data_IF_478331059961
#
_entry.id   IF_478331059961
#
_cell.length_a   1.000
_cell.length_b   1.000
_cell.length_c   1.000
_cell.angle_alpha   90.00
_cell.angle_beta   90.00
_cell.angle_gamma   90.00
#
_symmetry.space_group_name_H-M   'P 1'
#
loop_
_entity.id
_entity.type
_entity.pdbx_description
1 polymer ?
2 polymer ?
3 non-polymer ?
4 non-polymer ?
5 water ?
#
# COMPACT_ATOMS: atom_id res chain seq x y z
N UNK A 6 8.85 -15.16 -14.21
CA UNK A 6 9.68 -16.28 -13.76
C UNK A 6 10.72 -16.76 -14.76
N UNK A 7 11.15 -15.89 -15.67
CA UNK A 7 12.05 -16.32 -16.73
C UNK A 7 13.50 -15.89 -16.51
N UNK A 8 14.43 -16.71 -17.00
CA UNK A 8 15.83 -16.33 -17.00
C UNK A 8 16.14 -15.36 -18.14
N UNK A 9 15.70 -15.71 -19.35
CA UNK A 9 15.96 -14.90 -20.53
C UNK A 9 15.17 -13.60 -20.47
N UNK A 10 15.82 -12.54 -20.02
CA UNK A 10 15.13 -11.28 -19.89
C UNK A 10 15.05 -10.53 -21.23
N UNK A 11 15.93 -10.85 -22.17
CA UNK A 11 15.93 -10.12 -23.45
C UNK A 11 14.67 -10.42 -24.22
N UNK A 12 14.17 -11.65 -24.12
CA UNK A 12 12.93 -12.01 -24.80
C UNK A 12 11.78 -11.15 -24.29
N UNK A 13 11.74 -10.92 -22.98
CA UNK A 13 10.69 -10.09 -22.40
C UNK A 13 10.84 -8.69 -22.97
N UNK A 14 12.08 -8.23 -23.04
CA UNK A 14 12.32 -6.89 -23.53
C UNK A 14 11.83 -6.75 -24.96
N UNK A 15 12.20 -7.72 -25.81
CA UNK A 15 11.78 -7.67 -27.19
C UNK A 15 10.26 -7.57 -27.33
N UNK A 16 9.50 -8.34 -26.54
CA UNK A 16 8.05 -8.27 -26.64
C UNK A 16 7.56 -6.89 -26.10
N UNK A 17 8.24 -6.36 -25.11
CA UNK A 17 7.85 -5.03 -24.59
C UNK A 17 8.09 -3.95 -25.64
N UNK A 18 9.25 -3.98 -26.27
CA UNK A 18 9.57 -3.02 -27.33
C UNK A 18 8.58 -3.12 -28.46
N UNK A 19 8.15 -4.33 -28.73
CA UNK A 19 7.28 -4.57 -29.84
C UNK A 19 5.94 -3.90 -29.52
N UNK A 20 5.46 -4.08 -28.29
CA UNK A 20 4.15 -3.52 -27.95
C UNK A 20 4.22 -1.99 -27.92
N UNK A 21 5.28 -1.50 -27.34
CA UNK A 21 5.40 -0.05 -27.14
C UNK A 21 5.71 0.68 -28.45
N UNK A 22 6.02 -0.07 -29.51
CA UNK A 22 6.24 0.55 -30.82
C UNK A 22 4.91 1.00 -31.43
N UNK A 23 3.81 0.65 -30.77
CA UNK A 23 2.48 0.98 -31.26
C UNK A 23 2.00 2.35 -30.79
N UNK A 24 2.76 3.38 -31.17
CA UNK A 24 2.53 4.72 -30.68
C UNK A 24 1.12 5.14 -31.06
N UNK A 25 0.43 5.82 -30.15
CA UNK A 25 -0.91 6.37 -30.36
C UNK A 25 -1.99 5.32 -30.57
N UNK A 26 -1.67 4.06 -30.29
CA UNK A 26 -2.57 2.93 -30.49
C UNK A 26 -2.47 2.00 -29.30
N UNK A 27 -3.35 1.00 -29.27
CA UNK A 27 -3.30 -0.10 -28.30
C UNK A 27 -2.97 0.36 -26.90
N UNK A 28 -3.85 1.20 -26.37
CA UNK A 28 -3.59 1.91 -25.12
C UNK A 28 -3.54 0.95 -23.94
N UNK A 29 -4.48 0.01 -23.89
CA UNK A 29 -4.53 -0.92 -22.78
C UNK A 29 -3.36 -1.88 -22.83
N UNK A 30 -3.05 -2.38 -24.04
CA UNK A 30 -1.95 -3.32 -24.19
C UNK A 30 -0.64 -2.64 -23.82
N UNK A 31 -0.54 -1.36 -24.14
CA UNK A 31 0.70 -0.63 -23.91
C UNK A 31 0.82 -0.24 -22.44
N UNK A 32 -0.29 -0.02 -21.76
CA UNK A 32 -0.26 0.18 -20.32
C UNK A 32 0.26 -1.08 -19.62
N UNK A 33 -0.22 -2.24 -20.06
CA UNK A 33 0.29 -3.48 -19.49
C UNK A 33 1.81 -3.58 -19.66
N UNK A 34 2.29 -3.31 -20.88
CA UNK A 34 3.72 -3.39 -21.16
C UNK A 34 4.49 -2.40 -20.28
N UNK A 35 3.94 -1.21 -20.09
CA UNK A 35 4.63 -0.16 -19.30
C UNK A 35 4.73 -0.56 -17.83
N UNK A 36 3.63 -1.10 -17.32
CA UNK A 36 3.59 -1.60 -15.96
C UNK A 36 4.55 -2.80 -15.81
N UNK A 37 4.60 -3.66 -16.83
CA UNK A 37 5.57 -4.73 -16.80
C UNK A 37 6.99 -4.20 -16.69
N UNK A 38 7.29 -3.15 -17.46
CA UNK A 38 8.61 -2.53 -17.43
C UNK A 38 8.92 -1.93 -16.07
N UNK A 39 7.92 -1.28 -15.48
CA UNK A 39 8.03 -0.82 -14.11
C UNK A 39 8.39 -1.93 -13.12
N UNK A 40 7.71 -3.06 -13.20
CA UNK A 40 7.99 -4.18 -12.33
C UNK A 40 9.44 -4.66 -12.47
N UNK A 41 9.93 -4.76 -13.70
CA UNK A 41 11.28 -5.25 -13.94
C UNK A 41 12.32 -4.37 -13.29
N UNK A 42 12.05 -3.07 -13.33
CA UNK A 42 12.95 -2.07 -12.79
C UNK A 42 13.19 -2.28 -11.31
N UNK A 43 12.27 -2.94 -10.63
CA UNK A 43 12.41 -3.16 -9.19
C UNK A 43 13.27 -4.38 -8.92
N UNK A 44 13.39 -5.24 -9.93
CA UNK A 44 13.96 -6.57 -9.72
C UNK A 44 15.48 -6.60 -9.76
N UNK A 45 16.00 -7.36 -8.79
CA UNK A 45 17.42 -7.53 -8.54
C UNK A 45 18.13 -8.35 -9.63
N UNK A 47 18.15 -6.64 -12.21
CA UNK A 47 17.90 -7.25 -13.52
C UNK A 47 19.08 -7.07 -14.46
N UNK A 48 19.33 -8.07 -15.30
CA UNK A 48 20.43 -8.02 -16.26
C UNK A 48 20.03 -7.36 -17.58
N UNK A 49 18.75 -6.99 -17.67
CA UNK A 49 18.20 -6.20 -18.77
C UNK A 49 19.06 -4.99 -19.17
N UNK A 50 19.48 -4.23 -18.16
CA UNK A 50 19.97 -2.86 -18.38
C UNK A 50 21.28 -2.74 -19.14
N UNK A 51 22.23 -3.62 -18.86
CA UNK A 51 23.49 -3.61 -19.57
C UNK A 51 23.28 -3.69 -21.07
N UNK A 52 22.30 -4.48 -21.49
CA UNK A 52 22.12 -4.70 -22.93
C UNK A 52 21.04 -3.83 -23.55
N UNK A 53 20.04 -3.44 -22.75
CA UNK A 53 18.85 -2.80 -23.31
C UNK A 53 18.54 -1.41 -22.75
N UNK A 54 19.42 -0.83 -21.93
CA UNK A 54 19.05 0.44 -21.31
C UNK A 54 18.71 1.53 -22.34
N UNK A 55 19.60 1.70 -23.31
CA UNK A 55 19.44 2.73 -24.32
C UNK A 55 18.13 2.52 -25.06
N UNK A 56 17.92 1.30 -25.54
CA UNK A 56 16.77 1.00 -26.36
C UNK A 56 15.46 1.29 -25.65
N UNK A 57 15.39 0.89 -24.39
CA UNK A 57 14.20 1.13 -23.57
C UNK A 57 13.99 2.60 -23.30
N UNK A 58 15.06 3.27 -22.90
CA UNK A 58 14.94 4.67 -22.57
C UNK A 58 14.46 5.49 -23.77
N UNK A 59 15.07 5.29 -24.94
CA UNK A 59 14.71 6.16 -26.05
C UNK A 59 13.30 5.88 -26.53
N UNK A 60 12.83 4.63 -26.40
CA UNK A 60 11.43 4.34 -26.75
C UNK A 60 10.46 4.97 -25.72
N UNK A 61 10.86 4.94 -24.44
CA UNK A 61 10.06 5.54 -23.37
C UNK A 61 10.00 7.07 -23.53
N UNK A 62 11.12 7.68 -23.91
CA UNK A 62 11.11 9.13 -24.12
C UNK A 62 10.25 9.48 -25.31
N UNK A 63 10.28 8.67 -26.36
CA UNK A 63 9.38 8.92 -27.49
C UNK A 63 7.93 8.84 -27.03
N UNK A 64 7.65 7.89 -26.14
CA UNK A 64 6.29 7.64 -25.65
C UNK A 64 5.74 8.84 -24.82
N UNK A 65 6.63 9.70 -24.35
CA UNK A 65 6.22 10.95 -23.69
C UNK A 65 5.41 11.87 -24.58
N UNK A 66 5.54 11.68 -25.87
CA UNK A 66 4.82 12.48 -26.82
C UNK A 66 3.54 11.83 -27.31
N UNK A 67 3.11 10.73 -26.65
CA UNK A 67 1.90 10.05 -27.11
C UNK A 67 0.68 10.95 -27.03
N UNK A 68 -0.29 10.74 -27.91
CA UNK A 68 -1.50 11.54 -27.89
C UNK A 68 -2.36 11.20 -26.68
N UNK A 69 -2.21 10.03 -26.10
CA UNK A 69 -3.03 9.63 -24.95
C UNK A 69 -2.44 10.09 -23.61
N UNK A 70 -3.16 10.98 -22.88
CA UNK A 70 -2.70 11.50 -21.58
C UNK A 70 -2.31 10.42 -20.58
N UNK A 71 -3.10 9.35 -20.52
CA UNK A 71 -2.82 8.33 -19.50
C UNK A 71 -1.54 7.58 -19.89
N UNK A 72 -1.22 7.53 -21.18
CA UNK A 72 0.04 6.95 -21.61
C UNK A 72 1.24 7.86 -21.27
N UNK A 73 1.09 9.16 -21.54
CA UNK A 73 2.18 10.07 -21.20
C UNK A 73 2.45 10.02 -19.69
N UNK A 74 1.37 10.02 -18.93
CA UNK A 74 1.49 10.04 -17.48
C UNK A 74 2.19 8.76 -17.01
N UNK A 75 1.77 7.61 -17.57
CA UNK A 75 2.38 6.37 -17.13
C UNK A 75 3.83 6.24 -17.55
N UNK A 76 4.14 6.66 -18.78
CA UNK A 76 5.55 6.67 -19.23
C UNK A 76 6.48 7.47 -18.28
N UNK A 77 5.96 8.57 -17.71
CA UNK A 77 6.73 9.36 -16.74
C UNK A 77 6.93 8.63 -15.43
N UNK A 78 5.93 7.87 -15.00
CA UNK A 78 6.08 7.02 -13.82
C UNK A 78 7.16 5.95 -14.04
N UNK A 79 7.12 5.30 -15.19
CA UNK A 79 8.15 4.33 -15.52
C UNK A 79 9.53 5.02 -15.57
N UNK A 80 9.63 6.18 -16.23
CA UNK A 80 10.90 6.89 -16.31
C UNK A 80 11.44 7.16 -14.87
N UNK A 81 10.55 7.57 -13.98
CA UNK A 81 10.91 7.86 -12.61
C UNK A 81 11.57 6.67 -11.98
N UNK A 82 11.06 5.46 -12.22
CA UNK A 82 11.64 4.29 -11.60
C UNK A 82 12.99 3.93 -12.20
N UNK A 83 13.15 4.20 -13.49
CA UNK A 83 14.42 3.85 -14.11
C UNK A 83 15.49 4.82 -13.57
N UNK A 84 15.09 6.06 -13.37
CA UNK A 84 15.95 7.11 -12.81
C UNK A 84 16.44 6.73 -11.42
N UNK A 85 15.55 6.26 -10.55
CA UNK A 85 15.99 6.05 -9.18
C UNK A 85 16.76 4.74 -9.01
N UNK A 86 16.57 3.80 -9.93
CA UNK A 86 17.24 2.49 -9.86
C UNK A 86 18.51 2.39 -10.73
N UNK A 87 18.57 3.17 -11.80
CA UNK A 87 19.76 3.10 -12.67
C UNK A 87 20.33 4.49 -12.99
N UNK A 88 20.53 5.33 -11.96
CA UNK A 88 20.94 6.71 -12.25
C UNK A 88 22.26 6.81 -13.04
N UNK A 89 23.22 5.92 -12.78
CA UNK A 89 24.54 6.03 -13.40
C UNK A 89 24.43 5.92 -14.92
N UNK A 90 23.41 5.23 -15.39
CA UNK A 90 23.29 4.94 -16.81
C UNK A 90 22.81 6.12 -17.63
N UNK A 91 22.37 7.18 -16.96
CA UNK A 91 21.85 8.35 -17.67
C UNK A 91 22.93 9.35 -18.05
N UNK A 92 24.19 9.00 -17.79
CA UNK A 92 25.33 9.89 -18.03
C UNK A 92 25.27 10.58 -19.39
N UNK A 93 25.11 9.81 -20.46
CA UNK A 93 25.09 10.38 -21.80
C UNK A 93 23.69 10.79 -22.28
N UNK A 94 22.68 10.68 -21.42
CA UNK A 94 21.33 11.02 -21.84
C UNK A 94 20.69 12.00 -20.91
N UNK A 95 21.52 12.66 -20.12
CA UNK A 95 21.03 13.57 -19.09
C UNK A 95 20.30 14.78 -19.68
N UNK A 96 20.93 15.45 -20.65
CA UNK A 96 20.33 16.61 -21.29
C UNK A 96 18.95 16.27 -21.82
N UNK A 97 18.88 15.20 -22.60
CA UNK A 97 17.63 14.74 -23.17
C UNK A 97 16.57 14.38 -22.14
N UNK A 98 16.97 13.62 -21.13
CA UNK A 98 16.03 13.17 -20.14
C UNK A 98 15.46 14.32 -19.30
N UNK A 99 16.34 15.22 -18.88
CA UNK A 99 15.91 16.43 -18.18
C UNK A 99 14.92 17.24 -19.04
N UNK A 100 15.28 17.48 -20.30
CA UNK A 100 14.46 18.36 -21.14
C UNK A 100 13.08 17.76 -21.30
N UNK A 101 13.02 16.46 -21.54
CA UNK A 101 11.72 15.82 -21.74
C UNK A 101 10.91 15.87 -20.47
N UNK A 102 11.56 15.66 -19.34
CA UNK A 102 10.85 15.66 -18.07
C UNK A 102 10.28 17.08 -17.79
N UNK A 103 11.11 18.10 -18.03
CA UNK A 103 10.68 19.50 -17.84
C UNK A 103 9.58 19.88 -18.81
N UNK A 104 9.73 19.49 -20.06
CA UNK A 104 8.72 19.78 -21.04
C UNK A 104 7.34 19.25 -20.64
N UNK A 105 7.30 18.09 -20.00
CA UNK A 105 6.00 17.54 -19.61
C UNK A 105 5.28 18.44 -18.60
N UNK A 106 6.00 19.37 -17.99
CA UNK A 106 5.37 20.28 -17.02
C UNK A 106 4.42 21.27 -17.68
N UNK A 107 4.46 21.44 -19.01
CA UNK A 107 3.43 22.30 -19.60
C UNK A 107 2.27 21.50 -20.22
N UNK A 108 2.16 20.22 -19.89
CA UNK A 108 1.02 19.45 -20.36
C UNK A 108 -0.31 20.02 -19.87
N UNK A 109 -1.33 20.07 -20.74
CA UNK A 109 -2.64 20.56 -20.29
C UNK A 109 -3.34 19.64 -19.30
N UNK A 110 -2.88 18.40 -19.19
CA UNK A 110 -3.50 17.44 -18.29
C UNK A 110 -2.78 17.39 -16.95
N UNK A 111 -3.53 17.66 -15.89
CA UNK A 111 -2.99 17.75 -14.55
C UNK A 111 -2.32 16.45 -14.11
N UNK A 112 -2.86 15.31 -14.54
CA UNK A 112 -2.28 14.02 -14.18
C UNK A 112 -0.90 13.88 -14.79
N UNK A 113 -0.71 14.44 -15.98
CA UNK A 113 0.59 14.32 -16.62
C UNK A 113 1.59 15.26 -15.93
N UNK A 114 1.11 16.46 -15.57
CA UNK A 114 2.00 17.42 -14.89
C UNK A 114 2.42 16.83 -13.55
N UNK A 115 1.47 16.23 -12.84
CA UNK A 115 1.78 15.61 -11.56
C UNK A 115 2.83 14.51 -11.71
N UNK A 116 2.64 13.62 -12.67
CA UNK A 116 3.61 12.56 -12.92
C UNK A 116 4.97 13.15 -13.30
N UNK A 117 4.97 14.25 -14.03
CA UNK A 117 6.25 14.89 -14.40
C UNK A 117 6.96 15.52 -13.17
N UNK A 118 6.19 16.11 -12.28
CA UNK A 118 6.75 16.66 -11.05
C UNK A 118 7.36 15.58 -10.17
N UNK A 119 6.69 14.42 -10.13
CA UNK A 119 7.21 13.31 -9.35
C UNK A 119 8.52 12.84 -10.02
N UNK A 120 8.53 12.74 -11.34
CA UNK A 120 9.75 12.30 -12.03
C UNK A 120 10.90 13.27 -11.82
N UNK A 121 10.58 14.56 -11.93
CA UNK A 121 11.57 15.63 -11.77
C UNK A 121 12.18 15.61 -10.39
N UNK A 122 11.37 15.25 -9.41
CA UNK A 122 11.83 15.17 -8.04
C UNK A 122 12.88 14.08 -7.88
N UNK A 123 12.61 12.90 -8.47
CA UNK A 123 13.53 11.79 -8.35
C UNK A 123 14.79 12.03 -9.18
N UNK A 124 14.61 12.66 -10.34
CA UNK A 124 15.75 12.98 -11.19
C UNK A 124 16.76 13.81 -10.39
N UNK A 125 16.28 14.80 -9.65
CA UNK A 125 17.14 15.67 -8.86
C UNK A 125 17.85 14.95 -7.70
N UNK A 126 17.29 13.84 -7.21
CA UNK A 126 17.91 13.15 -6.09
C UNK A 126 18.78 11.97 -6.56
N UNK A 127 18.71 11.65 -7.85
CA UNK A 127 19.34 10.43 -8.38
C UNK A 127 20.48 10.69 -9.35
N UNK A 128 20.25 11.60 -10.30
CA UNK A 128 21.25 11.99 -11.31
C UNK A 128 22.45 12.62 -10.62
N UNK A 129 23.66 12.41 -11.16
CA UNK A 129 24.84 13.13 -10.69
C UNK A 129 24.53 14.61 -10.52
N UNK A 130 24.80 15.13 -9.33
CA UNK A 130 24.40 16.50 -9.01
C UNK A 130 25.15 17.54 -9.85
N UNK A 131 26.45 17.34 -10.05
CA UNK A 131 27.24 18.29 -10.85
C UNK A 131 26.70 18.38 -12.26
N UNK A 132 26.47 17.23 -12.87
CA UNK A 132 26.03 17.15 -14.25
C UNK A 132 24.63 17.75 -14.41
N UNK A 133 23.77 17.51 -13.45
CA UNK A 133 22.42 18.05 -13.48
C UNK A 133 22.45 19.59 -13.49
N UNK A 134 23.26 20.17 -12.61
CA UNK A 134 23.38 21.64 -12.49
C UNK A 134 23.86 22.20 -13.83
N UNK A 135 24.80 21.51 -14.45
CA UNK A 135 25.37 21.95 -15.71
C UNK A 135 24.36 21.86 -16.83
N UNK A 136 23.61 20.79 -16.85
CA UNK A 136 22.55 20.66 -17.82
C UNK A 136 21.45 21.72 -17.64
N UNK A 137 21.09 21.99 -16.39
CA UNK A 137 20.02 22.95 -16.13
C UNK A 137 20.37 24.41 -16.45
N UNK A 138 21.65 24.77 -16.42
CA UNK A 138 22.01 26.20 -16.57
C UNK A 138 21.54 26.83 -17.89
N UNK A 139 21.81 26.21 -19.06
CA UNK A 139 21.29 26.85 -20.29
C UNK A 139 19.76 26.82 -20.40
N UNK A 140 19.13 25.82 -19.80
CA UNK A 140 17.68 25.73 -19.85
C UNK A 140 17.05 26.89 -19.05
N UNK A 141 17.58 27.12 -17.86
CA UNK A 141 17.12 28.20 -16.99
C UNK A 141 17.27 29.55 -17.71
N UNK A 142 18.37 29.74 -18.44
CA UNK A 142 18.64 30.98 -19.14
C UNK A 142 17.84 31.22 -20.42
N UNK A 143 17.34 30.15 -21.02
CA UNK A 143 16.73 30.28 -22.36
C UNK A 143 15.36 29.60 -22.60
N UNK A 144 14.90 28.71 -21.72
CA UNK A 144 13.65 28.00 -22.03
C UNK A 144 12.42 28.86 -21.74
N UNK A 145 11.31 28.52 -22.39
CA UNK A 145 10.06 29.25 -22.23
C UNK A 145 9.40 28.94 -20.91
N UNK A 146 8.60 29.89 -20.41
CA UNK A 146 7.73 29.59 -19.30
C UNK A 146 6.78 28.48 -19.71
N UNK A 147 6.49 27.53 -18.80
CA UNK A 147 6.97 27.37 -17.43
C UNK A 147 8.07 26.30 -17.31
N UNK A 148 8.73 26.02 -18.41
CA UNK A 148 9.82 25.07 -18.40
C UNK A 148 11.01 25.68 -17.60
N UNK A 149 11.32 26.96 -17.81
CA UNK A 149 12.41 27.57 -17.03
C UNK A 149 12.11 27.52 -15.52
N UNK A 150 10.85 27.78 -15.17
CA UNK A 150 10.39 27.67 -13.79
C UNK A 150 10.72 26.28 -13.21
N UNK A 151 10.33 25.24 -13.93
CA UNK A 151 10.56 23.87 -13.40
C UNK A 151 12.06 23.59 -13.28
N UNK A 152 12.83 24.07 -14.25
CA UNK A 152 14.32 23.94 -14.23
C UNK A 152 14.96 24.59 -13.01
N UNK A 153 14.48 25.79 -12.64
CA UNK A 153 15.01 26.45 -11.45
C UNK A 153 14.69 25.66 -10.18
N UNK A 154 13.45 25.19 -10.10
CA UNK A 154 13.05 24.37 -8.98
C UNK A 154 13.89 23.08 -8.87
N UNK A 155 14.17 22.45 -10.01
CA UNK A 155 15.09 21.32 -10.05
C UNK A 155 16.48 21.71 -9.57
N UNK A 156 16.99 22.83 -10.09
CA UNK A 156 18.35 23.25 -9.68
C UNK A 156 18.46 23.42 -8.16
N UNK A 157 17.42 24.01 -7.58
CA UNK A 157 17.36 24.17 -6.13
C UNK A 157 17.50 22.84 -5.38
N UNK A 158 16.79 21.83 -5.86
CA UNK A 158 16.84 20.51 -5.23
C UNK A 158 18.22 19.89 -5.37
N UNK A 159 18.84 20.12 -6.52
CA UNK A 159 20.17 19.56 -6.75
C UNK A 159 21.22 20.25 -5.88
N UNK A 160 21.10 21.57 -5.73
CA UNK A 160 22.07 22.37 -4.97
C UNK A 160 22.14 21.93 -3.52
N UNK A 161 21.00 21.54 -2.97
CA UNK A 161 20.93 21.02 -1.61
C UNK A 161 21.66 19.69 -1.42
N UNK A 162 22.19 19.12 -2.50
CA UNK A 162 22.85 17.82 -2.39
C UNK A 162 24.36 17.89 -2.47
N UNK A 163 24.91 19.07 -2.77
CA UNK A 163 26.35 19.19 -3.00
C UNK A 163 27.07 19.83 -1.82
N UNK A 164 28.37 19.60 -1.71
CA UNK A 164 29.16 20.26 -0.68
C UNK A 164 29.42 21.74 -1.05
N UNK A 165 29.93 22.50 -0.09
CA UNK A 165 30.24 23.92 -0.31
C UNK A 165 31.33 24.05 -1.38
N UNK A 166 32.31 23.15 -1.32
CA UNK A 166 33.42 23.15 -2.26
C UNK A 166 32.92 22.86 -3.67
N UNK A 167 31.94 21.98 -3.78
CA UNK A 167 31.44 21.60 -5.08
C UNK A 167 30.60 22.73 -5.66
N UNK A 168 29.72 23.27 -4.83
CA UNK A 168 28.90 24.41 -5.21
C UNK A 168 29.73 25.64 -5.61
N UNK A 169 30.78 25.96 -4.84
CA UNK A 169 31.62 27.09 -5.17
C UNK A 169 32.17 26.94 -6.60
N UNK A 170 32.51 25.71 -6.99
CA UNK A 170 33.01 25.44 -8.34
C UNK A 170 31.94 25.65 -9.41
N UNK A 171 30.67 25.41 -9.05
CA UNK A 171 29.59 25.51 -10.03
C UNK A 171 28.93 26.89 -10.11
N UNK A 172 29.19 27.72 -9.10
CA UNK A 172 28.49 28.99 -8.95
C UNK A 172 28.63 29.94 -10.17
N UNK A 173 29.82 30.01 -10.78
CA UNK A 173 29.87 30.84 -11.99
C UNK A 173 28.92 30.41 -13.12
N UNK A 174 28.60 29.12 -13.23
CA UNK A 174 27.59 28.66 -14.19
C UNK A 174 26.18 28.90 -13.70
N UNK A 175 25.97 28.72 -12.39
CA UNK A 175 24.66 28.87 -11.76
C UNK A 175 24.18 30.33 -11.70
N UNK A 176 25.08 31.24 -11.29
CA UNK A 176 24.63 32.58 -10.92
C UNK A 176 23.96 33.39 -12.04
N UNK A 177 24.48 33.33 -13.29
CA UNK A 177 23.87 34.21 -14.32
C UNK A 177 22.36 33.99 -14.53
N UNK A 178 21.92 32.74 -14.49
CA UNK A 178 20.52 32.42 -14.70
C UNK A 178 19.63 32.92 -13.57
N UNK A 179 20.16 32.90 -12.37
CA UNK A 179 19.39 33.34 -11.22
C UNK A 179 19.30 34.87 -11.18
N UNK A 180 20.40 35.54 -11.51
CA UNK A 180 20.39 37.01 -11.59
C UNK A 180 19.41 37.46 -12.66
N UNK A 181 19.45 36.80 -13.81
CA UNK A 181 18.55 37.15 -14.89
C UNK A 181 17.09 36.72 -14.56
N UNK A 182 16.91 35.54 -13.99
CA UNK A 182 15.58 35.10 -13.57
C UNK A 182 14.92 35.98 -12.52
N UNK A 183 15.71 36.64 -11.68
CA UNK A 183 15.17 37.50 -10.64
C UNK A 183 14.48 38.73 -11.28
N UNK A 184 14.81 39.02 -12.53
CA UNK A 184 14.18 40.09 -13.30
C UNK A 184 13.10 39.61 -14.24
N UNK A 185 12.76 38.33 -14.17
CA UNK A 185 11.79 37.74 -15.10
C UNK A 185 10.40 38.34 -14.91
N UNK A 186 9.61 38.40 -15.97
CA UNK A 186 8.29 39.02 -15.90
C UNK A 186 7.33 38.17 -15.06
N UNK A 187 7.64 36.89 -14.90
CA UNK A 187 6.72 36.01 -14.16
C UNK A 187 7.08 35.98 -12.71
N UNK A 188 6.10 36.27 -11.86
CA UNK A 188 6.30 36.28 -10.42
C UNK A 188 6.81 34.93 -9.92
N UNK A 189 6.30 33.84 -10.50
CA UNK A 189 6.71 32.54 -10.05
C UNK A 189 8.19 32.29 -10.37
N UNK A 190 8.68 32.83 -11.49
CA UNK A 190 10.07 32.66 -11.84
C UNK A 190 10.96 33.49 -10.87
N UNK A 191 10.56 34.73 -10.57
CA UNK A 191 11.32 35.51 -9.61
C UNK A 191 11.37 34.83 -8.25
N UNK A 192 10.25 34.30 -7.81
CA UNK A 192 10.19 33.61 -6.52
C UNK A 192 11.10 32.38 -6.49
N UNK A 193 11.07 31.59 -7.56
CA UNK A 193 11.90 30.37 -7.64
C UNK A 193 13.37 30.74 -7.54
N UNK A 194 13.76 31.85 -8.18
CA UNK A 194 15.13 32.30 -8.11
C UNK A 194 15.52 32.74 -6.69
N UNK A 195 14.61 33.43 -5.99
CA UNK A 195 14.84 33.78 -4.61
C UNK A 195 15.03 32.53 -3.78
N UNK A 196 14.14 31.57 -3.97
CA UNK A 196 14.23 30.31 -3.24
C UNK A 196 15.57 29.63 -3.51
N UNK A 197 16.01 29.65 -4.77
CA UNK A 197 17.27 29.05 -5.13
C UNK A 197 18.46 29.77 -4.51
N UNK A 198 18.40 31.10 -4.47
CA UNK A 198 19.43 31.87 -3.83
C UNK A 198 19.45 31.62 -2.32
N UNK A 199 18.27 31.46 -1.73
CA UNK A 199 18.19 31.10 -0.31
C UNK A 199 18.93 29.81 -0.09
N UNK A 200 18.74 28.83 -0.98
CA UNK A 200 19.35 27.52 -0.80
C UNK A 200 20.87 27.55 -0.99
N UNK A 201 21.35 28.40 -1.89
CA UNK A 201 22.80 28.67 -1.99
C UNK A 201 23.34 29.26 -0.71
N UNK A 202 22.66 30.30 -0.20
CA UNK A 202 23.06 30.99 1.01
C UNK A 202 23.22 30.03 2.18
N UNK A 203 22.26 29.11 2.32
CA UNK A 203 22.29 28.14 3.41
C UNK A 203 23.55 27.28 3.34
N UNK A 204 24.11 27.12 2.14
CA UNK A 204 25.34 26.37 1.99
C UNK A 204 26.58 27.26 2.18
N UNK A 205 26.65 28.38 1.46
CA UNK A 205 27.90 29.15 1.50
C UNK A 205 27.85 30.44 2.35
N UNK A 206 26.70 30.75 2.95
CA UNK A 206 26.55 31.93 3.77
C UNK A 206 26.95 33.22 3.08
N UNK A 207 27.71 34.05 3.80
CA UNK A 207 28.15 35.35 3.34
C UNK A 207 28.97 35.31 2.05
N UNK A 208 29.62 34.17 1.79
CA UNK A 208 30.36 33.98 0.54
C UNK A 208 29.50 34.27 -0.70
N UNK A 209 28.19 34.19 -0.53
CA UNK A 209 27.25 34.46 -1.65
C UNK A 209 27.29 35.92 -2.09
N UNK A 210 27.56 36.82 -1.14
CA UNK A 210 27.39 38.27 -1.36
C UNK A 210 28.07 38.87 -2.60
N UNK A 211 29.37 38.60 -2.83
CA UNK A 211 30.02 39.17 -4.01
C UNK A 211 29.42 38.70 -5.34
N UNK A 212 28.71 37.57 -5.32
CA UNK A 212 28.01 37.12 -6.52
C UNK A 212 26.76 37.94 -6.79
N UNK A 213 26.37 38.76 -5.83
CA UNK A 213 25.09 39.48 -5.91
C UNK A 213 25.24 40.97 -6.19
N UNK A 214 26.41 41.38 -6.68
CA UNK A 214 26.68 42.81 -6.86
C UNK A 214 25.75 43.49 -7.88
N UNK A 215 25.13 42.72 -8.77
CA UNK A 215 24.27 43.28 -9.81
C UNK A 215 22.83 43.48 -9.35
N UNK A 216 22.51 43.11 -8.11
CA UNK A 216 21.14 43.27 -7.62
C UNK A 216 20.87 44.67 -7.09
N UNK A 217 19.67 45.19 -7.35
CA UNK A 217 19.29 46.49 -6.77
C UNK A 217 19.08 46.30 -5.28
N UNK A 218 19.01 47.40 -4.54
CA UNK A 218 18.71 47.33 -3.12
C UNK A 218 17.37 46.66 -2.84
N UNK A 219 16.38 46.96 -3.67
CA UNK A 219 15.05 46.44 -3.45
C UNK A 219 15.04 44.91 -3.64
N UNK A 220 15.83 44.43 -4.59
CA UNK A 220 15.90 43.00 -4.78
C UNK A 220 16.76 42.35 -3.70
N UNK A 221 17.71 43.09 -3.15
CA UNK A 221 18.48 42.58 -2.03
C UNK A 221 17.60 42.49 -0.80
N UNK A 222 16.75 43.49 -0.59
CA UNK A 222 15.86 43.50 0.58
C UNK A 222 14.97 42.25 0.57
N UNK A 223 14.32 42.03 -0.57
CA UNK A 223 13.41 40.88 -0.73
C UNK A 223 14.14 39.57 -0.50
N UNK A 224 15.34 39.43 -1.05
CA UNK A 224 16.12 38.21 -0.80
C UNK A 224 16.46 38.08 0.67
N UNK A 225 16.88 39.17 1.32
CA UNK A 225 17.22 39.10 2.72
C UNK A 225 16.00 38.74 3.56
N UNK A 226 14.82 39.16 3.12
CA UNK A 226 13.61 38.82 3.86
C UNK A 226 13.36 37.32 3.79
N UNK A 227 13.52 36.73 2.60
CA UNK A 227 13.27 35.30 2.48
C UNK A 227 14.37 34.48 3.13
N UNK A 228 15.57 35.03 3.14
CA UNK A 228 16.68 34.42 3.85
C UNK A 228 16.30 34.36 5.33
N UNK A 229 15.77 35.46 5.85
CA UNK A 229 15.42 35.53 7.26
C UNK A 229 14.19 34.66 7.57
N UNK A 230 13.27 34.51 6.61
CA UNK A 230 12.11 33.66 6.83
C UNK A 230 12.48 32.17 6.88
N UNK A 231 13.44 31.78 6.04
CA UNK A 231 13.88 30.40 6.02
C UNK A 231 14.68 30.09 7.28
N UNK A 232 15.29 31.12 7.87
CA UNK A 232 16.04 30.92 9.10
C UNK A 232 15.12 30.75 10.31
N UNK A 233 14.01 31.47 10.32
CA UNK A 233 13.08 31.41 11.45
C UNK A 233 12.03 30.34 11.24
N UNK A 234 10.81 30.76 10.91
CA UNK A 234 9.71 29.84 10.69
C UNK A 234 8.99 30.17 9.39
N UNK B 5 -27.01 -87.75 45.70
CA UNK B 5 -26.88 -86.33 45.35
C UNK B 5 -26.31 -86.11 43.97
N UNK B 6 -25.69 -87.15 43.43
CA UNK B 6 -24.85 -86.98 42.26
C UNK B 6 -25.64 -86.45 41.05
N UNK B 7 -26.85 -86.94 40.85
CA UNK B 7 -27.68 -86.47 39.72
C UNK B 7 -28.15 -85.03 39.91
N UNK B 8 -28.47 -84.62 41.13
CA UNK B 8 -28.82 -83.20 41.35
C UNK B 8 -27.61 -82.31 41.14
N UNK B 9 -26.47 -82.75 41.66
CA UNK B 9 -25.24 -82.02 41.46
C UNK B 9 -24.88 -81.89 39.97
N UNK B 10 -25.20 -82.92 39.20
CA UNK B 10 -24.97 -82.91 37.76
C UNK B 10 -25.88 -81.90 37.06
N UNK B 11 -27.17 -81.89 37.42
CA UNK B 11 -28.08 -80.87 36.88
C UNK B 11 -27.58 -79.46 37.25
N UNK B 12 -27.10 -79.31 38.47
CA UNK B 12 -26.62 -77.99 38.88
C UNK B 12 -25.42 -77.58 38.04
N UNK B 13 -24.55 -78.54 37.71
CA UNK B 13 -23.40 -78.22 36.86
C UNK B 13 -23.84 -77.74 35.49
N UNK B 14 -24.90 -78.36 34.95
CA UNK B 14 -25.39 -77.98 33.62
C UNK B 14 -26.02 -76.60 33.64
N UNK B 15 -26.79 -76.32 34.68
CA UNK B 15 -27.38 -74.98 34.81
C UNK B 15 -26.29 -73.94 34.97
N UNK B 16 -25.25 -74.29 35.70
CA UNK B 16 -24.10 -73.39 35.84
C UNK B 16 -23.43 -73.11 34.48
N UNK B 17 -23.32 -74.16 33.67
CA UNK B 17 -22.77 -74.01 32.32
C UNK B 17 -23.70 -73.19 31.43
N UNK B 18 -25.01 -73.34 31.61
CA UNK B 18 -25.94 -72.44 30.92
C UNK B 18 -25.70 -70.97 31.37
N UNK B 19 -25.57 -70.77 32.68
CA UNK B 19 -25.23 -69.46 33.22
C UNK B 19 -23.95 -68.92 32.59
N UNK B 20 -22.91 -69.74 32.51
CA UNK B 20 -21.65 -69.27 31.95
C UNK B 20 -21.80 -68.87 30.49
N UNK B 21 -22.65 -69.61 29.77
CA UNK B 21 -22.91 -69.28 28.40
C UNK B 21 -23.59 -67.92 28.28
N UNK B 22 -24.62 -67.70 29.10
CA UNK B 22 -25.39 -66.45 29.00
C UNK B 22 -24.55 -65.24 29.45
N UNK B 23 -23.67 -65.44 30.42
CA UNK B 23 -22.76 -64.34 30.84
C UNK B 23 -21.93 -63.94 29.64
N UNK B 24 -21.43 -64.93 28.92
CA UNK B 24 -20.62 -64.66 27.76
C UNK B 24 -21.43 -63.99 26.64
N UNK B 25 -22.64 -64.48 26.37
CA UNK B 25 -23.48 -63.82 25.38
C UNK B 25 -23.76 -62.37 25.79
N UNK B 26 -24.08 -62.18 27.06
CA UNK B 26 -24.40 -60.85 27.54
C UNK B 26 -23.18 -59.94 27.41
N UNK B 27 -22.00 -60.47 27.72
CA UNK B 27 -20.78 -59.65 27.67
C UNK B 27 -20.36 -59.32 26.24
N UNK B 28 -20.73 -60.18 25.30
CA UNK B 28 -20.49 -59.87 23.88
C UNK B 28 -21.36 -58.73 23.40
N UNK B 29 -22.62 -58.73 23.83
CA UNK B 29 -23.50 -57.60 23.52
C UNK B 29 -22.98 -56.30 24.16
N UNK B 30 -22.58 -56.38 25.42
CA UNK B 30 -21.94 -55.20 26.07
C UNK B 30 -20.73 -54.69 25.32
N UNK B 31 -19.85 -55.60 24.90
CA UNK B 31 -18.69 -55.18 24.12
C UNK B 31 -19.10 -54.48 22.83
N UNK B 32 -20.20 -54.91 22.22
CA UNK B 32 -20.74 -54.23 21.03
C UNK B 32 -21.21 -52.83 21.36
N UNK B 33 -21.93 -52.71 22.47
CA UNK B 33 -22.37 -51.40 22.92
C UNK B 33 -21.16 -50.51 23.15
N UNK B 34 -20.10 -51.09 23.69
CA UNK B 34 -18.87 -50.33 24.00
C UNK B 34 -18.18 -49.79 22.75
N UNK B 35 -18.03 -50.64 21.75
CA UNK B 35 -17.49 -50.21 20.46
C UNK B 35 -18.26 -49.04 19.86
N UNK B 36 -19.58 -49.16 19.85
CA UNK B 36 -20.41 -48.12 19.25
C UNK B 36 -20.32 -46.84 20.07
N UNK B 37 -20.22 -46.99 21.38
CA UNK B 37 -20.07 -45.83 22.26
C UNK B 37 -18.73 -45.12 22.05
N UNK B 38 -17.66 -45.89 21.85
CA UNK B 38 -16.36 -45.27 21.55
C UNK B 38 -16.39 -44.56 20.21
N UNK B 39 -17.13 -45.09 19.24
CA UNK B 39 -17.24 -44.42 17.94
C UNK B 39 -17.99 -43.10 18.13
N UNK B 40 -19.02 -43.12 18.99
CA UNK B 40 -19.74 -41.91 19.36
C UNK B 40 -18.77 -40.91 20.01
N UNK B 41 -17.93 -41.43 20.91
CA UNK B 41 -16.93 -40.58 21.57
C UNK B 41 -15.98 -39.90 20.60
N UNK B 42 -15.55 -40.59 19.56
CA UNK B 42 -14.71 -39.95 18.55
C UNK B 42 -15.42 -38.80 17.82
N UNK B 43 -16.71 -39.00 17.52
CA UNK B 43 -17.47 -37.94 16.89
C UNK B 43 -17.64 -36.75 17.83
N UNK B 44 -17.92 -37.03 19.10
CA UNK B 44 -18.11 -35.95 20.07
C UNK B 44 -16.83 -35.11 20.19
N UNK B 45 -15.71 -35.82 20.11
CA UNK B 45 -14.38 -35.24 20.18
C UNK B 45 -14.17 -34.30 19.00
N UNK B 46 -14.53 -34.76 17.80
CA UNK B 46 -14.50 -33.90 16.62
C UNK B 46 -15.36 -32.65 16.78
N UNK B 47 -16.53 -32.81 17.39
CA UNK B 47 -17.48 -31.70 17.47
C UNK B 47 -16.98 -30.63 18.44
N UNK B 48 -16.48 -31.06 19.60
CA UNK B 48 -15.85 -30.12 20.52
C UNK B 48 -14.68 -29.38 19.88
N UNK B 49 -13.91 -30.11 19.07
CA UNK B 49 -12.74 -29.51 18.42
C UNK B 49 -13.16 -28.49 17.36
N UNK B 50 -14.22 -28.81 16.63
CA UNK B 50 -14.76 -27.88 15.65
C UNK B 50 -15.24 -26.60 16.31
N UNK B 51 -16.02 -26.74 17.37
CA UNK B 51 -16.48 -25.57 18.11
C UNK B 51 -15.32 -24.75 18.63
N UNK B 52 -14.32 -25.42 19.19
CA UNK B 52 -13.13 -24.75 19.71
C UNK B 52 -12.41 -23.98 18.60
N UNK B 53 -12.14 -24.65 17.48
CA UNK B 53 -11.53 -24.04 16.32
C UNK B 53 -12.38 -22.88 15.81
N UNK B 54 -13.69 -23.09 15.73
CA UNK B 54 -14.56 -21.99 15.33
C UNK B 54 -14.52 -20.77 16.29
N UNK B 55 -14.54 -21.01 17.60
CA UNK B 55 -14.56 -19.90 18.53
C UNK B 55 -13.29 -19.05 18.40
N UNK B 56 -12.16 -19.73 18.19
CA UNK B 56 -10.88 -19.05 18.03
C UNK B 56 -10.88 -18.23 16.72
N UNK B 57 -11.53 -18.80 15.71
CA UNK B 57 -11.60 -18.20 14.39
C UNK B 57 -12.47 -16.94 14.45
N UNK B 58 -13.54 -17.00 15.25
CA UNK B 58 -14.41 -15.85 15.43
C UNK B 58 -13.69 -14.72 16.17
N UNK B 59 -12.87 -15.07 17.16
CA UNK B 59 -12.09 -14.07 17.87
C UNK B 59 -11.16 -13.33 16.92
N UNK B 60 -10.49 -14.10 16.06
CA UNK B 60 -9.58 -13.53 15.07
C UNK B 60 -10.29 -12.58 14.12
N UNK B 61 -11.49 -12.98 13.70
CA UNK B 61 -12.31 -12.14 12.83
C UNK B 61 -12.78 -10.89 13.57
N UNK B 62 -13.29 -11.08 14.79
CA UNK B 62 -13.77 -9.94 15.56
C UNK B 62 -12.64 -8.95 15.87
N UNK B 63 -11.41 -9.46 16.04
CA UNK B 63 -10.24 -8.59 16.27
C UNK B 63 -9.90 -7.75 15.03
N UNK B 64 -10.04 -8.36 13.85
CA UNK B 64 -9.92 -7.65 12.58
C UNK B 64 -11.01 -6.62 12.40
N UNK B 65 -12.24 -6.97 12.75
CA UNK B 65 -13.37 -6.05 12.71
C UNK B 65 -13.06 -4.81 13.59
N UNK B 66 -12.59 -5.05 14.81
CA UNK B 66 -12.35 -3.92 15.71
C UNK B 66 -11.23 -3.03 15.19
N UNK B 67 -10.26 -3.65 14.56
CA UNK B 67 -9.14 -2.93 13.99
C UNK B 67 -9.62 -1.99 12.90
N UNK B 68 -10.55 -2.48 12.08
CA UNK B 68 -11.11 -1.66 11.00
C UNK B 68 -11.96 -0.54 11.58
N UNK B 69 -12.74 -0.84 12.63
CA UNK B 69 -13.55 0.21 13.27
C UNK B 69 -12.65 1.33 13.82
N UNK B 70 -11.54 0.93 14.43
CA UNK B 70 -10.63 1.91 14.99
C UNK B 70 -9.96 2.70 13.87
N UNK B 71 -9.76 2.09 12.70
CA UNK B 71 -9.22 2.80 11.53
C UNK B 71 -10.20 3.84 11.03
N UNK B 72 -11.49 3.50 11.00
CA UNK B 72 -12.48 4.49 10.57
C UNK B 72 -12.55 5.65 11.55
N UNK B 73 -12.47 5.36 12.85
CA UNK B 73 -12.53 6.43 13.84
C UNK B 73 -11.33 7.35 13.72
N UNK B 74 -10.14 6.76 13.59
CA UNK B 74 -8.92 7.54 13.38
C UNK B 74 -9.00 8.40 12.13
N UNK B 75 -9.49 7.82 11.05
CA UNK B 75 -9.69 8.59 9.82
C UNK B 75 -10.65 9.77 10.00
N UNK B 76 -11.74 9.58 10.76
CA UNK B 76 -12.66 10.70 11.02
C UNK B 76 -11.98 11.84 11.77
N UNK B 77 -11.14 11.51 12.74
CA UNK B 77 -10.38 12.53 13.49
C UNK B 77 -9.41 13.27 12.55
N UNK B 78 -8.69 12.50 11.74
CA UNK B 78 -7.74 13.12 10.80
C UNK B 78 -8.44 14.02 9.80
N UNK B 79 -9.66 13.68 9.43
CA UNK B 79 -10.41 14.52 8.50
C UNK B 79 -10.71 15.86 9.16
N UNK B 80 -11.11 15.83 10.43
CA UNK B 80 -11.41 17.10 11.11
C UNK B 80 -10.11 17.91 11.21
N UNK B 81 -9.00 17.25 11.54
CA UNK B 81 -7.72 17.95 11.59
C UNK B 81 -7.36 18.62 10.26
N UNK B 82 -7.55 17.89 9.18
CA UNK B 82 -7.24 18.43 7.86
C UNK B 82 -8.18 19.60 7.51
N UNK B 83 -9.46 19.42 7.78
CA UNK B 83 -10.41 20.52 7.55
C UNK B 83 -10.03 21.81 8.29
N UNK B 84 -9.56 21.67 9.53
CA UNK B 84 -9.17 22.83 10.32
C UNK B 84 -7.96 23.49 9.68
N UNK B 85 -7.06 22.68 9.14
CA UNK B 85 -5.84 23.20 8.56
C UNK B 85 -6.16 23.96 7.29
N UNK B 86 -7.06 23.37 6.52
CA UNK B 86 -7.60 23.99 5.32
C UNK B 86 -8.24 25.35 5.60
N UNK B 87 -9.04 25.41 6.66
CA UNK B 87 -9.69 26.66 7.01
C UNK B 87 -8.66 27.71 7.40
N UNK B 88 -7.63 27.29 8.13
CA UNK B 88 -6.58 28.24 8.49
C UNK B 88 -5.89 28.79 7.24
N UNK B 89 -5.55 27.90 6.30
CA UNK B 89 -4.87 28.34 5.08
C UNK B 89 -5.75 29.28 4.28
N UNK B 90 -7.04 28.93 4.13
CA UNK B 90 -8.00 29.81 3.46
C UNK B 90 -8.13 31.19 4.11
N UNK B 91 -7.99 31.29 5.43
CA UNK B 91 -8.02 32.61 6.07
C UNK B 91 -6.80 33.45 5.68
N UNK B 92 -5.66 32.78 5.55
CA UNK B 92 -4.43 33.45 5.14
C UNK B 92 -4.57 33.96 3.72
N UNK B 93 -5.05 33.10 2.83
CA UNK B 93 -5.28 33.47 1.45
C UNK B 93 -6.19 34.67 1.38
N UNK B 94 -7.30 34.60 2.12
CA UNK B 94 -8.26 35.70 2.08
C UNK B 94 -7.64 37.02 2.58
N UNK B 95 -6.87 36.94 3.65
CA UNK B 95 -6.23 38.13 4.19
C UNK B 95 -5.21 38.72 3.20
N UNK B 96 -4.43 37.85 2.55
CA UNK B 96 -3.48 38.29 1.54
C UNK B 96 -4.19 38.85 0.32
N UNK B 97 -5.30 38.24 -0.08
CA UNK B 97 -6.06 38.70 -1.23
C UNK B 97 -6.47 40.16 -1.08
N UNK B 98 -7.01 40.53 0.08
CA UNK B 98 -7.46 41.89 0.23
C UNK B 98 -6.29 42.85 0.48
N UNK B 99 -5.11 42.33 0.78
CA UNK B 99 -3.91 43.19 0.89
C UNK B 99 -3.30 43.48 -0.47
N UNK B 100 -3.59 42.64 -1.45
CA UNK B 100 -3.11 42.92 -2.79
C UNK B 100 -3.98 44.04 -3.41
N UNK B 101 -5.29 43.97 -3.16
CA UNK B 101 -6.24 44.96 -3.66
C UNK B 101 -6.16 46.27 -2.89
N UNK B 102 -5.19 46.37 -1.99
CA UNK B 102 -4.96 47.56 -1.17
C UNK B 102 -3.81 48.40 -1.71
N UNK C 5 -30.46 -82.51 49.75
CA UNK C 5 -31.34 -82.67 48.60
C UNK C 5 -32.29 -81.48 48.39
N UNK C 6 -32.91 -81.01 49.48
CA UNK C 6 -33.77 -79.84 49.39
C UNK C 6 -32.95 -78.59 49.11
N UNK C 7 -31.79 -78.49 49.76
CA UNK C 7 -30.89 -77.37 49.53
C UNK C 7 -30.39 -77.42 48.10
N UNK C 8 -30.24 -78.63 47.58
CA UNK C 8 -29.84 -78.84 46.20
C UNK C 8 -30.99 -78.47 45.26
N UNK C 9 -32.22 -78.67 45.72
CA UNK C 9 -33.39 -78.34 44.91
C UNK C 9 -33.59 -76.84 44.90
N UNK C 10 -33.37 -76.21 46.05
CA UNK C 10 -33.50 -74.76 46.10
C UNK C 10 -32.39 -74.08 45.30
N UNK C 11 -31.20 -74.67 45.25
CA UNK C 11 -30.12 -74.00 44.51
C UNK C 11 -30.42 -74.09 43.01
N UNK C 12 -30.98 -75.22 42.60
CA UNK C 12 -31.49 -75.38 41.23
C UNK C 12 -32.51 -74.32 40.89
N UNK C 13 -33.46 -74.05 41.78
CA UNK C 13 -34.42 -72.98 41.50
C UNK C 13 -33.73 -71.62 41.45
N UNK C 14 -32.76 -71.40 42.32
CA UNK C 14 -32.06 -70.13 42.30
C UNK C 14 -31.28 -69.97 41.01
N UNK C 15 -30.67 -71.05 40.54
CA UNK C 15 -29.90 -70.97 39.31
C UNK C 15 -30.83 -70.69 38.13
N UNK C 16 -32.03 -71.27 38.15
CA UNK C 16 -33.00 -70.93 37.09
C UNK C 16 -33.39 -69.46 37.13
N UNK C 17 -33.50 -68.90 38.33
CA UNK C 17 -33.79 -67.46 38.44
C UNK C 17 -32.67 -66.62 37.86
N UNK C 18 -31.43 -67.04 38.10
CA UNK C 18 -30.28 -66.30 37.59
C UNK C 18 -30.30 -66.38 36.05
N UNK C 19 -30.60 -67.57 35.53
CA UNK C 19 -30.73 -67.76 34.08
C UNK C 19 -31.77 -66.80 33.46
N UNK C 20 -32.92 -66.69 34.12
CA UNK C 20 -33.98 -65.86 33.55
C UNK C 20 -33.56 -64.39 33.57
N UNK C 21 -32.80 -64.03 34.59
CA UNK C 21 -32.33 -62.65 34.68
C UNK C 21 -31.24 -62.36 33.64
N UNK C 22 -30.36 -63.33 33.40
CA UNK C 22 -29.33 -63.15 32.37
C UNK C 22 -29.91 -63.15 30.96
N UNK C 23 -30.98 -63.92 30.70
CA UNK C 23 -31.67 -63.83 29.42
C UNK C 23 -32.09 -62.38 29.16
N UNK C 24 -32.68 -61.76 30.17
CA UNK C 24 -33.17 -60.38 30.06
C UNK C 24 -32.00 -59.40 29.89
N UNK C 25 -30.97 -59.54 30.69
CA UNK C 25 -29.82 -58.64 30.56
C UNK C 25 -29.16 -58.76 29.19
N UNK C 26 -29.06 -59.98 28.71
CA UNK C 26 -28.51 -60.22 27.37
C UNK C 26 -29.32 -59.50 26.31
N UNK C 27 -30.65 -59.66 26.38
CA UNK C 27 -31.51 -59.10 25.36
C UNK C 27 -31.54 -57.56 25.49
N UNK C 28 -31.58 -57.07 26.71
CA UNK C 28 -31.57 -55.62 26.93
C UNK C 28 -30.25 -54.98 26.51
N UNK C 29 -29.13 -55.68 26.66
CA UNK C 29 -27.88 -55.16 26.09
C UNK C 29 -27.93 -55.14 24.57
N UNK C 30 -28.49 -56.17 23.97
CA UNK C 30 -28.59 -56.15 22.50
C UNK C 30 -29.43 -54.98 22.00
N UNK C 31 -30.46 -54.63 22.77
CA UNK C 31 -31.30 -53.48 22.41
C UNK C 31 -30.44 -52.20 22.32
N UNK C 32 -29.45 -52.13 23.19
CA UNK C 32 -28.57 -50.94 23.28
C UNK C 32 -27.58 -50.85 22.12
N UNK C 33 -27.26 -51.98 21.53
CA UNK C 33 -26.29 -52.06 20.44
C UNK C 33 -26.81 -51.29 19.24
N UNK C 34 -28.05 -51.58 18.85
CA UNK C 34 -28.69 -50.86 17.77
C UNK C 34 -28.81 -49.38 18.12
N UNK C 35 -29.25 -49.10 19.34
CA UNK C 35 -29.43 -47.74 19.83
C UNK C 35 -28.12 -46.91 19.79
N UNK C 36 -27.02 -47.47 20.26
CA UNK C 36 -25.74 -46.79 20.20
C UNK C 36 -25.26 -46.60 18.75
N UNK C 37 -25.51 -47.58 17.89
CA UNK C 37 -25.05 -47.47 16.50
C UNK C 37 -25.80 -46.33 15.80
N UNK C 38 -27.08 -46.19 16.11
CA UNK C 38 -27.90 -45.11 15.51
C UNK C 38 -27.55 -43.76 16.09
N UNK C 39 -27.04 -43.76 17.31
CA UNK C 39 -26.59 -42.54 17.98
C UNK C 39 -25.38 -41.99 17.24
N UNK C 40 -24.60 -42.89 16.64
CA UNK C 40 -23.47 -42.43 15.85
C UNK C 40 -23.92 -41.51 14.72
N UNK C 41 -24.94 -41.94 13.98
CA UNK C 41 -25.52 -41.13 12.92
C UNK C 41 -26.10 -39.81 13.39
N UNK C 42 -26.76 -39.83 14.54
CA UNK C 42 -27.32 -38.59 15.09
C UNK C 42 -26.22 -37.57 15.42
N UNK C 43 -25.13 -38.00 16.03
CA UNK C 43 -24.08 -37.05 16.39
C UNK C 43 -23.28 -36.63 15.16
N UNK C 44 -23.18 -37.53 14.19
CA UNK C 44 -22.60 -37.17 12.89
C UNK C 44 -23.37 -36.00 12.26
N UNK C 45 -24.69 -36.08 12.28
CA UNK C 45 -25.49 -35.03 11.68
C UNK C 45 -25.40 -33.75 12.51
N UNK C 46 -25.27 -33.90 13.81
CA UNK C 46 -25.14 -32.77 14.70
C UNK C 46 -23.85 -32.02 14.35
N UNK C 47 -22.81 -32.79 14.01
CA UNK C 47 -21.54 -32.23 13.55
C UNK C 47 -21.66 -31.58 12.18
N UNK C 48 -22.38 -32.25 11.29
CA UNK C 48 -22.62 -31.71 9.96
C UNK C 48 -23.26 -30.33 10.06
N UNK C 49 -24.33 -30.24 10.85
CA UNK C 49 -25.06 -28.98 10.99
C UNK C 49 -24.21 -27.90 11.67
N UNK C 50 -23.43 -28.30 12.68
CA UNK C 50 -22.53 -27.37 13.36
C UNK C 50 -21.55 -26.71 12.38
N UNK C 51 -20.88 -27.53 11.58
CA UNK C 51 -19.97 -26.99 10.57
C UNK C 51 -20.66 -26.06 9.57
N UNK C 52 -21.89 -26.37 9.20
CA UNK C 52 -22.66 -25.47 8.35
C UNK C 52 -22.97 -24.16 9.08
N UNK C 53 -23.26 -24.27 10.37
CA UNK C 53 -23.47 -23.09 11.17
C UNK C 53 -22.18 -22.29 11.31
N UNK C 54 -21.05 -22.98 11.37
CA UNK C 54 -19.76 -22.32 11.51
C UNK C 54 -19.44 -21.50 10.27
N UNK C 55 -19.68 -22.09 9.10
CA UNK C 55 -19.36 -21.46 7.84
C UNK C 55 -20.25 -20.25 7.57
N UNK C 56 -21.54 -20.36 7.91
CA UNK C 56 -22.47 -19.26 7.75
C UNK C 56 -22.05 -18.08 8.61
N UNK C 57 -21.62 -18.38 9.84
CA UNK C 57 -21.22 -17.36 10.78
C UNK C 57 -20.00 -16.62 10.25
N UNK C 58 -19.04 -17.36 9.72
CA UNK C 58 -17.87 -16.76 9.12
C UNK C 58 -18.27 -15.83 7.98
N UNK C 59 -19.24 -16.27 7.19
CA UNK C 59 -19.69 -15.45 6.06
C UNK C 59 -20.32 -14.14 6.54
N UNK C 60 -21.02 -14.18 7.67
CA UNK C 60 -21.69 -12.99 8.20
C UNK C 60 -20.66 -11.98 8.73
N UNK C 61 -19.65 -12.48 9.42
CA UNK C 61 -18.54 -11.65 9.91
C UNK C 61 -17.74 -11.05 8.76
N UNK C 62 -17.45 -11.85 7.75
CA UNK C 62 -16.74 -11.35 6.57
C UNK C 62 -17.52 -10.25 5.84
N UNK C 63 -18.84 -10.41 5.77
CA UNK C 63 -19.66 -9.32 5.22
C UNK C 63 -19.51 -8.01 6.00
N UNK C 64 -19.45 -8.09 7.32
CA UNK C 64 -19.35 -6.85 8.09
C UNK C 64 -17.95 -6.25 7.90
N UNK C 65 -16.97 -7.12 7.71
CA UNK C 65 -15.64 -6.61 7.43
C UNK C 65 -15.59 -5.91 6.09
N UNK C 66 -16.33 -6.42 5.10
CA UNK C 66 -16.48 -5.80 3.80
C UNK C 66 -17.07 -4.41 3.91
N UNK C 67 -18.15 -4.32 4.69
CA UNK C 67 -18.79 -3.03 4.93
C UNK C 67 -17.80 -1.99 5.53
N UNK C 68 -17.04 -2.44 6.52
CA UNK C 68 -16.08 -1.55 7.18
C UNK C 68 -14.97 -1.12 6.23
N UNK C 69 -14.54 -2.04 5.38
CA UNK C 69 -13.49 -1.77 4.40
C UNK C 69 -13.94 -0.73 3.41
N UNK C 70 -15.20 -0.80 3.02
CA UNK C 70 -15.73 0.24 2.14
C UNK C 70 -15.69 1.63 2.82
N UNK C 71 -15.93 1.67 4.13
CA UNK C 71 -15.85 2.94 4.85
C UNK C 71 -14.41 3.43 4.91
N UNK C 72 -13.48 2.53 5.17
CA UNK C 72 -12.07 2.90 5.22
C UNK C 72 -11.58 3.48 3.88
N UNK C 73 -12.00 2.84 2.80
CA UNK C 73 -11.68 3.27 1.45
C UNK C 73 -12.24 4.66 1.16
N UNK C 74 -13.47 4.89 1.57
CA UNK C 74 -14.08 6.19 1.33
C UNK C 74 -13.31 7.29 2.07
N UNK C 75 -12.88 6.96 3.29
CA UNK C 75 -12.17 7.94 4.10
C UNK C 75 -10.81 8.25 3.49
N UNK C 76 -10.15 7.21 2.94
CA UNK C 76 -8.89 7.41 2.21
C UNK C 76 -9.06 8.25 0.94
N UNK C 77 -10.14 8.05 0.21
CA UNK C 77 -10.42 8.92 -0.93
C UNK C 77 -10.58 10.37 -0.48
N UNK C 78 -11.32 10.57 0.60
CA UNK C 78 -11.53 11.94 1.06
C UNK C 78 -10.23 12.56 1.59
N UNK C 79 -9.42 11.76 2.26
CA UNK C 79 -8.14 12.25 2.77
C UNK C 79 -7.20 12.70 1.63
N UNK C 80 -7.14 11.92 0.56
CA UNK C 80 -6.28 12.30 -0.56
C UNK C 80 -6.80 13.61 -1.13
N UNK C 81 -8.12 13.71 -1.26
CA UNK C 81 -8.72 14.95 -1.79
C UNK C 81 -8.40 16.18 -0.91
N UNK C 82 -8.53 16.04 0.40
CA UNK C 82 -8.24 17.15 1.31
C UNK C 82 -6.79 17.51 1.31
N UNK C 83 -5.90 16.51 1.27
CA UNK C 83 -4.46 16.79 1.22
C UNK C 83 -4.08 17.51 -0.08
N UNK C 84 -4.73 17.14 -1.19
CA UNK C 84 -4.54 17.91 -2.42
C UNK C 84 -5.02 19.37 -2.29
N UNK C 85 -6.19 19.54 -1.68
CA UNK C 85 -6.69 20.90 -1.51
C UNK C 85 -5.78 21.71 -0.60
N UNK C 86 -5.22 21.04 0.41
CA UNK C 86 -4.38 21.75 1.37
C UNK C 86 -3.08 22.18 0.70
N UNK C 87 -2.55 21.34 -0.17
CA UNK C 87 -1.33 21.71 -0.92
C UNK C 87 -1.62 22.89 -1.85
N UNK C 88 -2.77 22.82 -2.51
CA UNK C 88 -3.28 23.93 -3.35
C UNK C 88 -3.35 25.27 -2.61
N UNK C 89 -3.96 25.25 -1.43
CA UNK C 89 -4.11 26.46 -0.63
C UNK C 89 -2.74 26.96 -0.21
N UNK C 90 -1.86 26.05 0.20
CA UNK C 90 -0.53 26.48 0.63
C UNK C 90 0.22 27.12 -0.53
N UNK C 91 0.04 26.64 -1.76
CA UNK C 91 0.67 27.30 -2.92
C UNK C 91 0.08 28.69 -3.16
N UNK C 92 -1.23 28.84 -2.94
CA UNK C 92 -1.86 30.18 -3.06
C UNK C 92 -1.22 31.17 -2.09
N UNK C 93 -1.07 30.75 -0.83
CA UNK C 93 -0.48 31.59 0.21
C UNK C 93 0.94 31.96 -0.19
N UNK C 94 1.71 31.00 -0.64
CA UNK C 94 3.10 31.28 -1.00
C UNK C 94 3.21 32.32 -2.13
N UNK C 95 2.40 32.15 -3.17
CA UNK C 95 2.41 33.08 -4.32
C UNK C 95 1.93 34.45 -3.93
N UNK C 96 0.84 34.51 -3.16
CA UNK C 96 0.33 35.81 -2.73
C UNK C 96 1.29 36.53 -1.78
N UNK C 97 1.90 35.77 -0.87
CA UNK C 97 2.82 36.31 0.12
C UNK C 97 3.98 37.03 -0.59
N UNK C 98 4.55 36.35 -1.59
CA UNK C 98 5.65 36.92 -2.36
C UNK C 98 5.25 38.20 -3.08
N UNK C 99 4.06 38.18 -3.69
CA UNK C 99 3.58 39.39 -4.37
C UNK C 99 3.39 40.56 -3.43
N UNK C 100 2.83 40.30 -2.23
CA UNK C 100 2.65 41.37 -1.24
C UNK C 100 3.99 41.91 -0.72
N UNK C 101 4.94 41.00 -0.47
CA UNK C 101 6.26 41.41 0.00
C UNK C 101 6.96 42.20 -1.09
N UNK C 102 6.85 41.72 -2.30
CA UNK C 102 7.45 42.45 -3.44
C UNK C 102 6.80 43.83 -3.66
N UNK C 103 5.48 43.89 -3.62
CA UNK C 103 4.78 45.17 -3.77
C UNK C 103 5.06 46.16 -2.65
N UNK C 104 5.25 45.66 -1.43
CA UNK C 104 5.52 46.55 -0.31
C UNK C 104 6.87 47.21 -0.48
N UNK C 105 7.85 46.46 -0.97
CA UNK C 105 9.18 47.05 -1.20
C UNK C 105 9.15 48.10 -2.29
N UNK C 106 8.50 47.80 -3.40
CA UNK C 106 8.36 48.79 -4.46
C UNK C 106 7.69 50.07 -3.92
N UNK C 107 6.68 49.93 -3.07
CA UNK C 107 6.05 51.12 -2.47
C UNK C 107 7.03 51.89 -1.60
N UNK C 108 7.89 51.18 -0.85
CA UNK C 108 8.88 51.86 -0.03
C UNK C 108 10.02 52.44 -0.87
N UNK C 109 10.25 51.85 -2.03
CA UNK C 109 11.30 52.28 -2.93
C UNK C 109 10.83 53.43 -3.82
#
# INVERSE_FOLDING_TARGET
GPGSEFSLDHSDLVAELLKELSNHNERVEERKIALYELMKLTQEESFSVWDEHFKTILLLLLETLGDKEPTIRALALKVLREILRHQPARFKNYAELTVMKTLEAHKDPHKEVVRSAEEAASVLATSISPEQCIKVLCPIIQTADYPINLAAIKMQTKVIERVSKETLNLLLPEIMPGLIQGYDNSESSVRKACVFCLVAVHAVIGDELKPHLSQLTGSKMKLLNLYIKRAQTGS
GPGSTTALQEALKEKQQHIEQLLAERDLERAEVAKATSHVGEIEQELALARDGHDQHVLELEAKMDQLRTMVEAADREKVELLNQLEEEKRKVEDLQFRVEEESITKGDLE
GPGSTTALQEALKEKQQHIEQLLAERDLERAEVAKATSHVGEIEQELALARDGHDQHVLELEAKMDQLRTMVEAADREKVELLNQLEEEKRKVEDLQFRVEEESITKGDLE
#
